data_IF_296384057316
#
_entry.id   IF_296384057316
#
_cell.length_a   1.000
_cell.length_b   1.000
_cell.length_c   1.000
_cell.angle_alpha   90.00
_cell.angle_beta   90.00
_cell.angle_gamma   90.00
#
_symmetry.space_group_name_H-M   'P 1'
#
loop_
_entity.id
_entity.type
_entity.pdbx_description
1 polymer ?
#
# COMPACT_ATOMS: atom_id res chain seq x y z
N UNK A 1 5.54 5.73 -31.57
CA UNK A 1 5.60 5.25 -29.30
C UNK A 1 4.11 3.99 -29.18
N UNK A 2 5.58 3.21 -28.95
CA UNK A 2 4.71 1.61 -28.84
C UNK A 2 3.70 1.45 -27.03
N UNK A 3 2.55 2.19 -27.00
CA UNK A 3 1.53 1.70 -26.39
C UNK A 3 1.40 0.32 -25.74
N UNK A 4 2.23 -0.12 -24.45
CA UNK A 4 2.16 -1.67 -24.52
C UNK A 4 1.11 -1.85 -23.42
N UNK A 5 -0.25 -1.36 -24.25
CA UNK A 5 -1.59 -2.41 -23.66
C UNK A 5 -1.57 -3.61 -23.98
N UNK A 6 -2.01 -4.43 -22.73
CA UNK A 6 -2.21 -5.79 -22.73
C UNK A 6 -3.28 -5.86 -23.14
N UNK A 7 -4.49 -6.97 -23.94
CA UNK A 7 -5.28 -7.56 -24.13
C UNK A 7 -6.22 -8.68 -23.31
N UNK A 8 -7.08 -8.31 -22.61
CA UNK A 8 -7.49 -9.74 -21.26
C UNK A 8 -8.95 -9.87 -22.47
N UNK A 9 -9.73 -10.90 -21.76
CA UNK A 9 -10.59 -11.37 -21.86
C UNK A 9 -11.66 -11.04 -20.64
N UNK A 10 -11.99 -9.90 -20.86
CA UNK A 10 -13.62 -9.09 -20.23
C UNK A 10 -14.80 -9.94 -20.14
N UNK A 11 -15.75 -10.10 -19.26
CA UNK A 11 -17.05 -10.14 -19.26
C UNK A 11 -17.69 -8.81 -19.90
N UNK A 12 -18.32 -8.64 -20.77
CA UNK A 12 -19.21 -7.23 -21.14
C UNK A 12 -20.76 -7.53 -20.35
N UNK A 13 -21.30 -6.19 -20.31
CA UNK A 13 -22.50 -6.63 -19.81
C UNK A 13 -23.87 -7.29 -20.40
N UNK A 14 -23.28 -7.51 -21.43
CA UNK A 14 -24.37 -8.89 -22.19
C UNK A 14 -23.86 -10.17 -22.29
N UNK A 15 -23.09 -10.24 -21.23
CA UNK A 15 -22.51 -11.73 -20.46
C UNK A 15 -21.54 -12.46 -21.63
N UNK A 16 -21.10 -11.98 -22.76
CA UNK A 16 -20.23 -12.30 -23.28
C UNK A 16 -18.86 -12.09 -23.00
N UNK A 17 -17.51 -12.95 -23.48
CA UNK A 17 -16.57 -12.52 -23.35
C UNK A 17 -15.33 -11.52 -24.75
N UNK A 18 -15.46 -10.07 -24.39
CA UNK A 18 -14.68 -9.41 -25.43
C UNK A 18 -13.37 -9.66 -25.10
N UNK A 19 -12.00 -9.66 -26.25
CA UNK A 19 -11.00 -8.58 -26.05
C UNK A 19 -11.00 -7.86 -26.14
N UNK A 20 -10.25 -6.79 -24.53
CA UNK A 20 -10.39 -5.57 -23.89
C UNK A 20 -9.22 -5.53 -24.05
N UNK A 21 -8.68 -4.07 -24.48
CA UNK A 21 -7.39 -2.99 -24.20
C UNK A 21 -7.21 -2.61 -22.66
N UNK A 22 -6.30 -3.20 -21.93
CA UNK A 22 -5.95 -3.05 -20.98
C UNK A 22 -4.50 -2.57 -20.35
N UNK A 23 -4.72 -1.30 -19.22
CA UNK A 23 -3.42 -1.04 -19.05
C UNK A 23 -3.26 -0.88 -17.32
N UNK A 24 -2.05 -0.59 -17.30
CA UNK A 24 -1.62 -0.67 -15.55
C UNK A 24 -1.99 0.86 -15.47
N UNK A 25 -1.86 1.06 -14.09
CA UNK A 25 -1.75 2.51 -13.99
C UNK A 25 -0.99 3.56 -14.00
N UNK A 26 0.42 3.24 -14.07
CA UNK A 26 1.42 3.75 -14.99
C UNK A 26 1.21 3.89 -16.35
N UNK A 27 0.88 3.07 -16.72
CA UNK A 27 0.45 3.52 -18.79
C UNK A 27 -0.62 4.52 -19.15
N UNK A 28 -1.54 4.06 -17.74
CA UNK A 28 -2.97 5.14 -18.15
C UNK A 28 -2.53 6.48 -17.75
N UNK A 29 -1.92 7.09 -16.57
CA UNK A 29 -1.41 8.04 -16.25
C UNK A 29 -0.12 8.67 -17.52
N UNK A 30 0.76 7.78 -18.39
CA UNK A 30 1.38 8.33 -19.48
C UNK A 30 0.13 8.65 -20.18
N UNK A 31 -0.40 7.68 -20.81
CA UNK A 31 -1.87 8.13 -21.71
C UNK A 31 -2.33 9.46 -21.57
N UNK A 32 -2.67 9.51 -20.31
CA UNK A 32 -3.45 10.75 -19.92
C UNK A 32 -3.02 12.03 -20.36
N UNK A 33 -1.29 11.37 -20.03
CA UNK A 33 -0.44 13.33 -20.10
C UNK A 33 -0.10 13.74 -21.40
N UNK A 34 -0.43 12.69 -22.53
CA UNK A 34 0.05 12.25 -24.14
C UNK A 34 -1.54 13.11 -24.83
N UNK A 35 -3.02 13.15 -23.66
CA UNK A 35 -3.82 13.27 -24.42
C UNK A 35 -4.05 15.44 -24.58
N UNK A 36 -3.40 15.99 -25.99
CA UNK A 36 -3.73 17.19 -26.10
C UNK A 36 -5.26 17.91 -25.67
N UNK A 37 -5.91 17.90 -24.59
CA UNK A 37 -6.97 18.60 -24.17
C UNK A 37 -7.21 19.23 -23.26
N UNK A 38 -7.49 20.70 -23.38
CA UNK A 38 -7.71 21.16 -22.03
C UNK A 38 -8.92 20.50 -20.87
N UNK A 39 -9.54 19.39 -20.87
CA UNK A 39 -10.21 18.72 -20.10
C UNK A 39 -8.84 17.71 -19.39
N UNK A 40 -8.48 17.78 -19.98
CA UNK A 40 -6.98 16.85 -19.45
C UNK A 40 -6.31 17.82 -18.41
N UNK A 41 -6.10 19.03 -18.56
CA UNK A 41 -5.37 20.14 -17.94
C UNK A 41 -5.13 20.05 -16.41
N UNK A 42 -6.44 19.73 -15.46
CA UNK A 42 -6.58 20.19 -14.10
C UNK A 42 -5.98 18.41 -13.95
N UNK A 43 -6.55 16.90 -14.34
CA UNK A 43 -5.48 16.43 -13.78
C UNK A 43 -4.19 16.34 -14.24
N UNK A 44 -3.77 16.76 -15.52
CA UNK A 44 -1.77 16.85 -15.33
C UNK A 44 -1.54 17.57 -14.24
N UNK A 45 -1.91 19.01 -13.90
CA UNK A 45 -1.32 20.06 -13.13
C UNK A 45 -1.44 18.87 -11.29
N UNK A 46 -2.73 18.21 -11.20
CA UNK A 46 -2.61 17.16 -10.50
C UNK A 46 -1.52 16.41 -9.90
N UNK A 47 -0.92 15.77 -11.22
CA UNK A 47 0.03 14.92 -11.16
C UNK A 47 1.12 15.47 -11.10
N UNK A 48 1.61 16.66 -11.57
CA UNK A 48 2.67 17.16 -11.24
C UNK A 48 2.72 17.75 -9.95
N UNK A 49 1.88 18.20 -9.05
CA UNK A 49 1.53 18.43 -7.90
C UNK A 49 1.96 17.35 -6.67
N UNK A 50 1.40 15.80 -7.05
CA UNK A 50 1.40 14.83 -6.14
C UNK A 50 3.23 14.42 -6.91
N UNK A 51 3.62 14.74 -7.61
CA UNK A 51 4.88 14.55 -8.02
C UNK A 51 6.17 15.66 -7.24
N UNK A 52 5.83 16.37 -7.59
CA UNK A 52 6.44 17.98 -6.07
C UNK A 52 6.11 17.52 -5.13
N UNK A 53 5.36 17.31 -4.50
CA UNK A 53 4.96 16.79 -3.14
C UNK A 53 5.76 15.63 -2.41
N UNK A 54 5.64 14.21 -3.47
CA UNK A 54 6.55 13.38 -3.36
C UNK A 54 8.72 13.62 -3.55
N UNK A 55 8.47 14.05 -4.47
CA UNK A 55 9.95 15.02 -4.40
C UNK A 55 10.23 15.62 -3.15
N UNK A 56 9.33 16.70 -2.38
CA UNK A 56 9.67 17.47 -1.05
C UNK A 56 10.11 16.22 0.00
N UNK A 57 8.98 15.19 0.01
CA UNK A 57 9.16 14.25 1.22
C UNK A 57 10.63 13.69 0.72
N UNK A 58 11.27 13.32 0.04
CA UNK A 58 12.15 12.83 -0.30
C UNK A 58 13.37 13.40 0.27
N UNK A 59 13.06 14.78 -0.11
CA UNK A 59 14.21 15.59 0.50
C UNK A 59 13.97 15.83 2.30
N UNK A 60 12.51 16.31 2.94
CA UNK A 60 12.28 16.21 4.26
C UNK A 60 11.16 14.83 4.64
N UNK A 61 11.76 13.62 5.05
CA UNK A 61 11.12 12.69 5.21
C UNK A 61 10.24 12.81 6.48
N UNK A 62 10.13 13.66 7.27
CA UNK A 62 9.09 14.43 8.03
C UNK A 62 7.89 14.41 7.60
N UNK A 63 7.84 15.33 5.93
CA UNK A 63 6.93 15.58 5.38
C UNK A 63 5.96 14.29 5.20
N UNK A 64 6.36 12.98 4.73
CA UNK A 64 5.67 11.39 4.77
C UNK A 64 5.04 11.29 5.69
N UNK A 65 5.69 11.14 7.23
CA UNK A 65 4.66 11.07 8.42
C UNK A 65 3.67 12.22 8.61
N UNK A 66 3.93 13.06 8.53
CA UNK A 66 2.98 14.22 8.46
C UNK A 66 1.61 13.96 7.27
N UNK A 67 2.42 13.66 6.47
CA UNK A 67 1.01 13.20 5.39
C UNK A 67 0.25 12.22 5.87
N UNK A 68 0.52 10.79 6.12
CA UNK A 68 0.19 9.84 6.83
C UNK A 68 -0.64 9.98 8.20
N UNK A 69 -0.32 10.98 9.01
CA UNK A 69 -0.93 11.16 10.09
C UNK A 69 -2.36 11.99 9.59
N UNK A 70 -2.35 12.42 8.58
CA UNK A 70 -3.64 13.60 7.67
C UNK A 70 -4.69 12.48 7.20
N UNK A 71 -3.46 11.47 6.15
CA UNK A 71 -4.34 10.15 5.77
C UNK A 71 -5.05 9.31 6.50
N UNK A 72 -4.48 8.81 7.84
CA UNK A 72 -5.13 8.56 8.96
C UNK A 72 -6.23 8.93 9.57
N UNK A 73 -6.38 10.55 9.89
CA UNK A 73 -7.60 11.06 10.24
C UNK A 73 -8.37 11.44 9.22
N UNK A 74 -8.60 11.49 7.50
CA UNK A 74 -9.66 11.53 6.67
C UNK A 74 -9.95 9.89 6.26
N UNK A 75 -9.10 9.43 6.43
CA UNK A 75 -9.78 7.40 7.26
C UNK A 75 -10.68 7.55 8.03
N UNK A 76 -10.98 8.58 9.10
CA UNK A 76 -11.76 8.31 10.31
C UNK A 76 -11.36 7.67 11.56
N UNK A 77 -9.64 7.22 11.55
CA UNK A 77 -9.48 6.84 12.64
C UNK A 77 -9.10 8.13 13.70
N UNK A 78 -9.19 7.23 14.76
CA UNK A 78 -8.96 8.51 16.17
C UNK A 78 -7.65 8.74 16.15
N UNK A 79 -7.31 9.74 16.83
CA UNK A 79 -6.07 9.68 17.77
C UNK A 79 -5.33 9.29 18.31
N UNK A 80 -5.76 8.91 19.01
CA UNK A 80 -5.56 7.94 19.82
C UNK A 80 -5.22 6.34 19.48
N UNK A 81 -5.82 6.02 18.13
CA UNK A 81 -5.51 5.13 17.43
C UNK A 81 -4.68 5.02 16.66
N UNK A 82 -4.11 6.26 16.21
CA UNK A 82 -3.01 6.49 15.42
C UNK A 82 -2.04 6.47 16.30
N UNK A 83 -1.97 6.82 16.97
CA UNK A 83 -0.34 7.06 18.31
C UNK A 83 -0.46 5.40 18.71
N UNK A 84 -1.32 4.21 18.47
CA UNK A 84 -1.31 3.15 18.83
C UNK A 84 -0.41 2.25 17.48
N UNK A 85 -0.84 2.96 16.52
CA UNK A 85 -0.47 2.40 15.28
C UNK A 85 0.95 2.69 15.41
N UNK A 86 1.50 3.92 15.74
CA UNK A 86 2.65 4.22 15.04
C UNK A 86 3.71 3.71 16.21
N UNK A 87 3.37 3.40 17.49
CA UNK A 87 4.37 3.01 18.16
C UNK A 87 4.23 1.01 18.17
N UNK A 88 3.34 0.30 17.72
CA UNK A 88 3.02 -1.02 17.12
C UNK A 88 3.97 -1.23 15.71
N UNK A 89 4.17 0.06 15.04
CA UNK A 89 5.20 0.11 13.92
C UNK A 89 6.83 0.19 14.19
N UNK A 90 7.04 1.34 15.14
CA UNK A 90 8.25 0.93 16.11
C UNK A 90 8.24 -0.16 16.86
N UNK A 91 7.77 -0.56 17.79
CA UNK A 91 7.71 -1.53 18.18
C UNK A 91 8.42 -3.05 17.39
N UNK A 92 7.17 -3.22 16.42
CA UNK A 92 7.66 -4.33 15.43
C UNK A 92 8.95 -3.78 14.62
N UNK A 93 9.72 -2.75 14.46
CA UNK A 93 10.45 -2.77 13.47
C UNK A 93 11.94 -3.18 14.73
N UNK A 94 11.83 -2.66 15.69
CA UNK A 94 13.04 -3.29 16.68
C UNK A 94 12.98 -4.49 17.00
N UNK A 95 11.84 -4.47 17.14
CA UNK A 95 11.94 -6.48 17.26
C UNK A 95 12.34 -7.21 16.04
N UNK A 96 12.05 -6.19 14.53
CA UNK A 96 12.80 -7.25 13.34
C UNK A 96 13.99 -6.70 13.23
N UNK A 97 14.95 -5.92 13.50
CA UNK A 97 16.11 -5.62 13.71
C UNK A 97 17.14 -6.28 15.08
N UNK A 98 16.20 -6.38 15.52
CA UNK A 98 17.51 -7.29 16.58
C UNK A 98 17.31 -8.72 16.44
N UNK A 99 16.19 -9.18 15.51
CA UNK A 99 15.88 -10.73 15.12
C UNK A 99 17.74 -10.40 13.67
N UNK A 100 17.29 -9.32 13.05
CA UNK A 100 18.42 -9.28 11.86
C UNK A 100 19.88 -9.51 12.57
N UNK A 101 20.08 -8.54 14.26
CA UNK A 101 20.90 -8.54 14.76
C UNK A 101 21.58 -9.88 14.97
N UNK A 102 20.82 -10.75 15.63
CA UNK A 102 21.04 -12.40 15.86
C UNK A 102 21.20 -13.01 14.75
N UNK A 103 21.32 -12.62 13.56
CA UNK A 103 21.54 -13.30 12.45
C UNK A 103 20.58 -14.29 11.68
N UNK A 104 19.52 -13.51 12.08
CA UNK A 104 17.91 -14.45 11.50
C UNK A 104 17.79 -13.72 10.42
N UNK A 105 16.88 -14.17 8.94
CA UNK A 105 16.55 -13.82 8.00
C UNK A 105 15.45 -13.79 7.89
N UNK A 106 14.81 -12.95 6.68
CA UNK A 106 13.63 -12.09 6.58
C UNK A 106 12.97 -13.14 6.26
N UNK A 107 11.80 -13.53 5.92
CA UNK A 107 10.90 -14.69 5.26
C UNK A 107 10.12 -15.56 6.56
N UNK A 108 11.00 -16.93 5.86
CA UNK A 108 9.87 -18.02 7.23
C UNK A 108 10.60 -18.08 8.83
N UNK A 109 11.73 -17.42 8.74
CA UNK A 109 12.00 -17.68 10.21
C UNK A 109 11.11 -15.98 10.91
N UNK A 110 11.24 -15.09 10.45
CA UNK A 110 10.45 -13.90 11.13
C UNK A 110 8.74 -14.31 11.23
N UNK A 111 8.32 -15.24 10.17
CA UNK A 111 6.62 -15.54 10.41
C UNK A 111 6.96 -16.86 11.39
N UNK A 112 7.71 -17.63 11.71
CA UNK A 112 7.92 -18.28 12.42
C UNK A 112 8.01 -18.04 14.00
N UNK A 113 9.07 -17.22 14.43
CA UNK A 113 8.98 -16.24 15.30
C UNK A 113 7.97 -15.22 15.44
N UNK A 114 7.25 -14.93 14.48
CA UNK A 114 5.66 -14.25 14.98
C UNK A 114 4.89 -15.15 15.40
N UNK A 115 4.56 -16.37 14.37
CA UNK A 115 3.74 -17.27 14.99
C UNK A 115 3.82 -17.95 16.71
N UNK A 116 5.47 -17.91 16.54
CA UNK A 116 5.49 -18.18 18.12
C UNK A 116 5.24 -17.10 19.63
N UNK A 117 4.90 -15.98 19.03
CA UNK A 117 4.78 -14.41 19.70
C UNK A 117 3.16 -14.92 20.09
N UNK A 118 2.20 -15.21 18.95
CA UNK A 118 1.09 -15.30 19.27
C UNK A 118 0.46 -16.36 19.40
N UNK A 119 1.07 -17.69 19.54
CA UNK A 119 0.79 -18.57 20.34
C UNK A 119 1.13 -18.47 21.53
N UNK A 120 2.08 -18.01 22.10
CA UNK A 120 2.57 -17.48 23.54
C UNK A 120 1.17 -17.03 24.29
N UNK A 121 0.24 -15.77 23.81
CA UNK A 121 -0.31 -15.09 24.09
C UNK A 121 -1.86 -15.09 24.00
N UNK A 122 -2.00 -16.37 22.54
CA UNK A 122 -3.59 -16.19 22.23
C UNK A 122 -4.01 -17.59 21.72
N UNK A 123 -2.74 -18.61 22.24
CA UNK A 123 -3.18 -20.16 21.64
C UNK A 123 -2.88 -19.71 20.38
N UNK A 124 -3.34 -19.20 19.12
CA UNK A 124 -3.05 -19.11 17.90
C UNK A 124 -2.10 -18.68 17.21
N UNK A 125 -1.92 -18.97 15.97
CA UNK A 125 -1.06 -18.69 14.87
C UNK A 125 -1.67 -17.62 14.73
N UNK A 126 -0.68 -16.38 13.62
CA UNK A 126 -1.14 -15.28 13.16
C UNK A 126 -1.76 -15.14 12.32
N UNK A 127 -2.29 -16.27 11.15
CA UNK A 127 -3.02 -16.55 10.35
C UNK A 127 -4.80 -16.64 11.37
N UNK A 128 -4.39 -17.57 12.14
CA UNK A 128 -5.76 -18.00 12.72
C UNK A 128 -6.15 -16.73 13.40
N UNK A 129 -5.37 -15.84 14.34
CA UNK A 129 -5.38 -15.06 14.93
C UNK A 129 -6.20 -13.69 14.15
N UNK A 130 -5.84 -13.46 13.11
CA UNK A 130 -6.78 -12.59 12.05
C UNK A 130 -7.71 -13.06 11.64
N UNK A 131 -8.28 -14.61 11.72
CA UNK A 131 -9.65 -14.88 10.70
C UNK A 131 -10.62 -14.87 12.00
N UNK A 132 -9.81 -15.24 13.41
CA UNK A 132 -10.62 -14.84 14.71
C UNK A 132 -11.32 -13.38 14.49
N UNK A 133 -10.64 -12.54 14.38
CA UNK A 133 -10.65 -11.36 14.37
C UNK A 133 -11.26 -10.68 12.99
N UNK A 134 -11.92 -11.43 12.27
CA UNK A 134 -12.39 -11.04 11.24
C UNK A 134 -11.39 -10.07 10.27
N UNK A 135 -10.20 -9.91 10.39
CA UNK A 135 -9.29 -9.85 9.44
C UNK A 135 -9.25 -9.77 8.30
N UNK A 136 -9.42 -9.26 7.00
CA UNK A 136 -9.35 -9.89 5.53
C UNK A 136 -7.65 -9.72 5.11
N UNK A 137 -7.56 -10.20 4.27
CA UNK A 137 -5.58 -10.66 3.94
C UNK A 137 -5.94 -9.57 3.19
N UNK A 138 -4.69 -8.43 3.57
CA UNK A 138 -3.92 -7.42 2.55
C UNK A 138 -3.50 -8.25 1.42
#
# INVERSE_FOLDING_TARGET
MTTNCSQLKMKSADGKMYLTDVADTQQLLRLIQSIPSPKAEPFKQWMAQVATERLNQMQDPELSINQALVDYKRLGYSDNWINQRLKSIEIRKDLTDEWKRHGLQEGVQFATLTDIIYQTWSDMTAKEYKQFKGLKKE
#
